data_IF_799892132456
#
_entry.id   IF_799892132456
#
_cell.length_a   1.000
_cell.length_b   1.000
_cell.length_c   1.000
_cell.angle_alpha   90.00
_cell.angle_beta   90.00
_cell.angle_gamma   90.00
#
_symmetry.space_group_name_H-M   'P 1'
#
loop_
_entity.id
_entity.type
_entity.pdbx_description
1 polymer ?
#
# COMPACT_ATOMS: atom_id res chain seq x y z
N UNK A 1 1.02 -9.01 7.38
CA UNK A 1 0.81 -10.75 7.67
C UNK A 1 0.00 -10.97 8.84
N UNK A 2 -0.85 -10.19 9.74
CA UNK A 2 -1.76 -10.56 10.44
C UNK A 2 -2.89 -11.15 10.26
N UNK A 3 -3.42 -11.04 8.75
CA UNK A 3 -4.51 -11.30 8.19
C UNK A 3 -4.83 -11.94 6.92
N UNK A 4 -3.44 -12.87 6.79
CA UNK A 4 -3.05 -13.88 5.70
C UNK A 4 -2.47 -15.12 6.40
N UNK A 5 -2.02 -14.95 7.63
CA UNK A 5 -1.56 -16.19 8.36
C UNK A 5 -2.95 -16.91 8.70
N UNK A 6 -3.05 -18.15 7.76
CA UNK A 6 -3.90 -19.09 8.24
C UNK A 6 -4.33 -19.12 9.52
N UNK A 7 -5.86 -19.13 9.68
CA UNK A 7 -6.90 -19.34 10.82
C UNK A 7 -6.65 -18.14 12.14
N UNK A 8 -6.25 -17.52 12.04
CA UNK A 8 -6.38 -16.10 13.48
C UNK A 8 -7.24 -15.13 12.83
N UNK A 9 -8.92 -15.58 12.69
CA UNK A 9 -9.85 -14.87 12.68
C UNK A 9 -10.15 -13.79 13.70
N UNK A 10 -9.46 -14.03 14.80
CA UNK A 10 -9.49 -12.91 15.82
C UNK A 10 -8.48 -11.72 15.40
N UNK A 11 -7.61 -12.45 15.57
CA UNK A 11 -7.04 -11.24 14.69
C UNK A 11 -7.24 -9.85 13.87
N UNK A 12 -7.67 -10.90 12.89
CA UNK A 12 -8.56 -10.23 11.54
C UNK A 12 -9.58 -9.09 11.88
N UNK A 13 -10.36 -10.10 12.62
CA UNK A 13 -11.34 -8.89 13.40
C UNK A 13 -11.16 -8.09 14.00
N UNK A 14 -9.92 -8.02 14.92
CA UNK A 14 -9.29 -6.80 16.11
C UNK A 14 -8.90 -5.93 14.72
N UNK A 15 -7.99 -6.35 14.07
CA UNK A 15 -7.67 -5.37 13.08
C UNK A 15 -8.91 -4.96 12.03
N UNK A 16 -9.63 -4.96 11.70
CA UNK A 16 -11.08 -4.78 11.30
C UNK A 16 -11.65 -3.58 12.16
N UNK A 17 -11.93 -3.74 13.13
CA UNK A 17 -12.33 -3.39 14.49
C UNK A 17 -11.50 -1.86 14.95
N UNK A 18 -10.57 -2.08 14.83
CA UNK A 18 -9.46 -0.66 14.76
C UNK A 18 -9.83 0.55 13.80
N UNK A 19 -9.61 -0.11 12.53
CA UNK A 19 -9.80 0.67 11.51
C UNK A 19 -11.41 1.36 11.17
N UNK A 20 -11.97 0.70 12.13
CA UNK A 20 -13.57 1.49 12.03
C UNK A 20 -13.45 2.30 13.60
N UNK A 21 -13.09 2.13 14.30
CA UNK A 21 -13.62 3.14 15.18
C UNK A 21 -12.21 3.66 16.03
N UNK A 22 -11.13 3.71 15.55
CA UNK A 22 -9.53 4.43 15.79
C UNK A 22 -9.82 5.94 15.57
N UNK A 23 -10.82 6.16 14.61
CA UNK A 23 -10.69 7.97 14.40
C UNK A 23 -11.62 8.71 15.74
N UNK A 24 -12.44 7.70 16.19
CA UNK A 24 -13.07 8.15 17.38
C UNK A 24 -12.25 8.59 18.54
N UNK A 25 -11.08 8.23 18.93
CA UNK A 25 -9.88 8.17 19.55
C UNK A 25 -8.45 8.94 19.25
N UNK A 26 -9.36 9.62 17.89
CA UNK A 26 -7.92 11.12 17.61
C UNK A 26 -7.08 10.12 16.77
N UNK A 27 -6.95 8.49 16.73
CA UNK A 27 -5.84 8.07 15.95
C UNK A 27 -5.98 8.32 14.99
N UNK A 28 -4.72 7.77 13.78
CA UNK A 28 -4.84 6.97 12.24
C UNK A 28 -4.49 5.44 12.51
N UNK A 29 -5.21 4.31 11.56
CA UNK A 29 -4.35 3.17 11.04
C UNK A 29 -4.10 3.25 9.66
N UNK A 30 -2.62 2.54 9.87
CA UNK A 30 -2.40 2.19 8.26
C UNK A 30 -2.02 0.95 8.18
N UNK A 31 -2.19 0.52 6.91
CA UNK A 31 -1.89 -0.85 6.68
C UNK A 31 -1.41 -1.33 5.50
N UNK A 32 -0.75 -1.95 5.19
CA UNK A 32 0.36 -1.40 4.37
C UNK A 32 0.35 -2.96 3.96
N UNK A 33 0.04 -3.38 2.88
CA UNK A 33 0.51 -5.21 2.11
C UNK A 33 0.80 -5.38 0.63
N UNK A 34 1.72 -6.43 0.91
CA UNK A 34 2.30 -6.76 -1.01
C UNK A 34 1.68 -7.64 -1.41
N UNK A 35 0.70 -8.42 -0.64
CA UNK A 35 0.24 -9.70 -0.94
C UNK A 35 -1.28 -9.49 -0.91
N UNK A 36 -1.87 -9.54 -2.08
CA UNK A 36 -3.62 -8.85 -2.13
C UNK A 36 -3.77 -10.90 -1.69
N UNK A 37 -3.90 -11.38 -2.14
CA UNK A 37 -4.39 -12.80 -2.33
C UNK A 37 -4.23 -13.47 -0.64
N UNK A 38 -3.16 -12.89 0.39
CA UNK A 38 -3.40 -13.26 1.89
C UNK A 38 -4.18 -12.22 2.31
N UNK A 39 -4.55 -10.86 1.91
CA UNK A 39 -5.24 -9.97 2.16
C UNK A 39 -6.70 -10.35 2.01
N UNK A 40 -7.15 -10.93 1.12
CA UNK A 40 -8.27 -11.73 1.01
C UNK A 40 -8.41 -13.24 1.01
N UNK A 41 -7.75 -13.74 1.78
CA UNK A 41 -8.01 -15.26 1.87
C UNK A 41 -8.74 -15.84 3.19
N UNK A 42 -9.02 -14.80 3.99
CA UNK A 42 -10.31 -14.77 5.05
C UNK A 42 -11.61 -14.69 4.44
N UNK A 43 -12.62 -15.58 4.84
CA UNK A 43 -14.02 -15.24 4.86
C UNK A 43 -14.49 -14.69 3.84
N UNK A 44 -13.93 -15.18 1.95
CA UNK A 44 -14.31 -14.77 0.95
C UNK A 44 -13.67 -12.94 0.79
N UNK A 45 -12.61 -12.56 1.52
CA UNK A 45 -12.21 -11.20 1.75
C UNK A 45 -13.22 -9.71 2.60
N UNK A 46 -13.81 -10.70 2.91
CA UNK A 46 -14.62 -9.95 4.02
C UNK A 46 -13.75 -9.01 5.39
N UNK A 47 -13.06 -9.47 5.56
CA UNK A 47 -11.60 -8.46 6.06
C UNK A 47 -11.13 -8.05 5.26
N UNK A 48 -10.41 -7.98 4.57
CA UNK A 48 -9.53 -7.15 3.90
C UNK A 48 -10.63 -6.15 3.14
N UNK A 49 -11.80 -6.64 2.25
CA UNK A 49 -12.38 -5.66 2.22
C UNK A 49 -13.27 -4.81 3.00
N UNK A 50 -13.53 -5.00 4.13
CA UNK A 50 -13.70 -4.53 5.47
C UNK A 50 -12.78 -3.35 5.87
N UNK A 51 -11.30 -3.23 5.62
CA UNK A 51 -10.34 -2.56 6.13
C UNK A 51 -10.26 -1.49 4.58
N UNK A 52 -10.13 -1.80 3.80
CA UNK A 52 -10.25 -1.06 2.55
C UNK A 52 -11.70 0.01 2.34
N UNK A 53 -12.40 -0.69 2.84
CA UNK A 53 -14.12 0.32 2.77
C UNK A 53 -13.94 1.15 3.94
N UNK A 54 -13.08 1.25 5.02
CA UNK A 54 -12.69 2.03 5.94
C UNK A 54 -11.72 3.09 6.18
N UNK A 55 -10.85 2.46 5.28
CA UNK A 55 -10.01 3.79 5.03
C UNK A 55 -10.37 4.36 3.69
N UNK A 56 -9.86 6.15 4.47
CA UNK A 56 -10.27 6.44 3.45
C UNK A 56 -9.37 7.40 2.39
N UNK A 57 -7.75 7.19 2.80
CA UNK A 57 -6.85 7.43 1.76
C UNK A 57 -6.04 5.90 1.37
N UNK A 58 -6.26 5.67 0.23
CA UNK A 58 -5.59 4.31 -0.23
C UNK A 58 -4.36 4.91 -0.77
N UNK A 59 -3.23 4.12 -0.96
CA UNK A 59 -2.16 4.61 -1.98
C UNK A 59 -1.70 2.96 -2.61
N UNK A 60 -2.35 3.24 -4.06
CA UNK A 60 -2.25 2.09 -4.83
C UNK A 60 -1.08 2.12 -5.93
N UNK A 61 -0.35 0.93 -6.00
CA UNK A 61 1.40 0.58 -6.33
C UNK A 61 1.32 -0.26 -7.40
N UNK A 62 2.18 0.01 -8.40
CA UNK A 62 1.80 -1.12 -9.09
C UNK A 62 1.53 -2.72 -8.99
N UNK A 63 0.10 -3.05 -9.53
CA UNK A 63 -0.12 -4.48 -9.70
C UNK A 63 -0.10 -4.99 -10.70
N UNK A 64 -0.32 -6.41 -10.67
CA UNK A 64 -0.76 -7.76 -11.93
C UNK A 64 -1.42 -7.56 -12.22
N UNK A 65 -2.22 -7.91 -13.32
CA UNK A 65 -3.42 -7.41 -13.69
C UNK A 65 -4.64 -8.07 -13.17
N UNK A 66 -4.51 -9.53 -12.58
CA UNK A 66 -5.78 -9.84 -11.47
C UNK A 66 -5.42 -9.33 -10.24
N UNK A 67 -4.72 -8.88 -9.37
CA UNK A 67 -4.98 -7.93 -8.30
C UNK A 67 -5.54 -6.86 -8.80
N UNK A 68 -4.84 -6.31 -9.81
CA UNK A 68 -5.53 -4.77 -10.08
C UNK A 68 -7.06 -5.15 -10.56
N UNK A 69 -7.70 -5.89 -11.15
CA UNK A 69 -8.89 -6.37 -11.44
C UNK A 69 -9.73 -6.84 -10.37
N UNK A 70 -9.08 -6.82 -9.40
CA UNK A 70 -10.00 -7.18 -7.82
C UNK A 70 -10.02 -6.28 -7.06
N UNK A 71 -9.20 -5.44 -6.78
CA UNK A 71 -8.97 -3.95 -6.37
C UNK A 71 -9.75 -3.34 -6.59
N UNK A 72 -9.55 -2.89 -8.25
CA UNK A 72 -10.49 -1.98 -9.03
C UNK A 72 -11.89 -2.58 -8.84
N UNK A 73 -12.24 -3.94 -8.83
CA UNK A 73 -13.85 -4.32 -8.65
C UNK A 73 -14.00 -3.49 -7.02
N UNK A 74 -13.62 -3.79 -5.74
CA UNK A 74 -13.50 -2.83 -4.94
C UNK A 74 -14.02 -1.73 -4.90
N UNK A 75 -12.76 -0.47 -5.36
CA UNK A 75 -12.94 0.76 -5.38
C UNK A 75 -13.51 0.98 -6.69
N UNK A 76 -14.27 0.74 -7.62
CA UNK A 76 -14.98 1.35 -8.45
C UNK A 76 -13.85 1.98 -9.99
N UNK A 77 -13.14 1.28 -9.60
CA UNK A 77 -11.88 1.80 -10.70
C UNK A 77 -12.28 2.11 -11.99
N UNK A 78 -12.06 2.96 -13.00
CA UNK A 78 -12.43 2.97 -14.57
C UNK A 78 -11.50 1.85 -15.12
N UNK A 79 -11.28 1.45 -16.38
CA UNK A 79 -10.43 0.83 -17.06
C UNK A 79 -9.12 1.46 -17.23
N UNK A 80 -9.41 2.77 -17.14
CA UNK A 80 -8.19 3.59 -17.27
C UNK A 80 -7.20 3.41 -16.12
N UNK A 81 -7.89 3.87 -15.39
CA UNK A 81 -7.41 3.63 -13.72
C UNK A 81 -6.68 2.23 -13.47
N UNK A 82 -7.27 1.48 -13.78
CA UNK A 82 -6.94 -0.45 -14.06
C UNK A 82 -5.51 -0.78 -15.09
N UNK A 83 -5.56 -0.02 -15.98
CA UNK A 83 -4.36 0.00 -17.30
C UNK A 83 -3.41 1.23 -16.43
N UNK A 84 -3.82 2.08 -15.91
CA UNK A 84 -2.45 2.75 -15.34
C UNK A 84 -1.73 1.99 -14.29
N UNK A 85 -2.68 1.51 -13.24
CA UNK A 85 -1.73 0.56 -11.99
C UNK A 85 -1.43 -0.08 -12.35
N UNK A 86 -1.53 -1.51 -14.05
CA UNK A 86 -0.40 -2.18 -13.97
C UNK A 86 0.45 -1.95 -14.63
N UNK A 87 0.90 -0.79 -15.70
CA UNK A 87 1.76 -0.11 -16.16
C UNK A 87 3.01 0.55 -14.86
N UNK A 88 2.12 1.09 -13.82
CA UNK A 88 3.06 1.95 -13.23
C UNK A 88 4.64 1.48 -12.91
N UNK A 89 5.03 2.47 -13.33
CA UNK A 89 6.54 2.35 -12.81
C UNK A 89 7.00 2.61 -11.12
N UNK A 90 8.45 2.43 -10.99
CA UNK A 90 8.84 2.60 -9.65
C UNK A 90 8.61 4.04 -9.35
N UNK A 91 7.88 4.75 -8.27
CA UNK A 91 7.79 5.89 -7.03
C UNK A 91 6.07 6.44 -7.87
N UNK A 92 5.45 5.45 -9.32
CA UNK A 92 3.89 5.86 -9.38
C UNK A 92 3.35 5.58 -8.52
N UNK A 93 2.14 6.31 -8.59
CA UNK A 93 0.69 6.00 -7.19
C UNK A 93 -0.79 5.95 -7.78
N UNK A 94 -1.69 5.41 -7.64
CA UNK A 94 -2.63 6.03 -7.74
C UNK A 94 -3.54 6.62 -6.36
N UNK A 95 -3.60 7.53 -5.96
CA UNK A 95 -3.66 8.19 -4.39
C UNK A 95 -5.05 7.93 -4.91
N UNK A 96 -6.30 7.31 -4.11
CA UNK A 96 -7.50 7.39 -4.12
C UNK A 96 -8.46 8.03 -2.55
N UNK A 97 -9.07 8.93 -2.70
CA UNK A 97 -9.39 9.78 -1.09
C UNK A 97 -10.77 10.34 -1.66
N UNK A 98 -11.71 9.96 -1.05
CA UNK A 98 -12.89 10.46 -0.91
C UNK A 98 -13.90 10.34 -2.56
N UNK A 99 -13.50 8.93 -2.73
CA UNK A 99 -13.73 9.09 -4.02
C UNK A 99 -13.05 9.28 -5.47
N UNK A 100 -11.93 10.14 -5.01
CA UNK A 100 -11.35 11.17 -6.13
C UNK A 100 -10.07 10.22 -6.11
N UNK A 101 -9.56 10.08 -7.50
CA UNK A 101 -8.62 8.95 -7.81
C UNK A 101 -7.38 9.81 -8.32
N UNK A 102 -6.30 10.00 -8.43
CA UNK A 102 -5.36 10.76 -8.89
C UNK A 102 -4.19 9.94 -9.11
N UNK A 103 -3.54 9.78 -10.34
CA UNK A 103 -2.18 8.95 -10.35
C UNK A 103 -1.28 9.88 -10.13
N UNK A 104 -0.13 9.75 -9.49
CA UNK A 104 0.91 10.49 -8.79
C UNK A 104 2.25 10.35 -9.03
N UNK A 105 3.35 10.68 -9.26
CA UNK A 105 4.77 10.45 -9.45
C UNK A 105 5.57 11.07 -8.55
N UNK A 106 5.76 10.07 -7.50
CA UNK A 106 6.91 10.64 -6.38
C UNK A 106 8.01 10.37 -6.58
N UNK A 107 8.95 11.57 -6.54
CA UNK A 107 10.21 11.44 -6.53
C UNK A 107 10.78 12.00 -5.40
N UNK A 108 11.93 11.48 -4.82
CA UNK A 108 12.23 11.59 -3.20
C UNK A 108 13.55 12.75 -4.21
N UNK A 109 13.72 13.80 -2.85
CA UNK A 109 14.72 14.71 -3.23
C UNK A 109 16.32 13.80 -2.83
N UNK A 110 17.27 13.84 -3.57
CA UNK A 110 18.72 13.46 -2.72
C UNK A 110 18.66 12.86 -1.48
N UNK A 111 18.58 13.95 -0.71
CA UNK A 111 18.65 13.96 0.55
C UNK A 111 18.04 12.82 1.37
N UNK A 112 16.19 13.00 0.65
CA UNK A 112 15.80 12.10 1.05
C UNK A 112 16.12 10.41 1.02
N UNK A 113 16.61 10.46 -0.54
CA UNK A 113 17.56 9.16 -1.26
C UNK A 113 18.45 8.37 -0.62
N UNK A 114 19.17 9.33 0.38
CA UNK A 114 20.38 8.99 1.04
C UNK A 114 19.99 8.27 2.03
N UNK A 115 18.76 8.81 2.72
CA UNK A 115 19.03 8.63 4.04
C UNK A 115 17.30 7.02 4.49
N UNK A 116 16.68 6.73 2.93
CA UNK A 116 15.98 5.76 2.52
C UNK A 116 16.20 4.73 2.35
N UNK A 117 17.63 4.61 1.21
CA UNK A 117 17.84 3.63 0.08
C UNK A 117 18.37 2.36 1.03
N UNK A 118 17.60 1.30 0.43
CA UNK A 118 17.84 0.38 1.30
C UNK A 118 18.89 -0.50 -0.31
N UNK A 119 19.07 -0.06 -1.24
CA UNK A 119 19.53 -0.40 -2.77
C UNK A 119 21.03 -0.47 -2.24
N UNK A 120 21.41 -2.40 -2.58
CA UNK A 120 22.87 -2.56 -1.92
C UNK A 120 23.85 -1.67 -2.67
N UNK A 121 23.69 -0.96 -3.98
CA UNK A 121 24.60 -0.63 -4.63
C UNK A 121 24.92 0.83 -4.66
N UNK A 122 23.59 1.77 -4.16
CA UNK A 122 23.46 2.79 -3.87
C UNK A 122 24.56 3.06 -2.21
N UNK A 123 23.84 2.47 -1.16
CA UNK A 123 24.54 2.44 0.03
C UNK A 123 26.25 2.23 -0.69
N UNK A 124 26.81 0.93 -1.30
CA UNK A 124 28.42 1.04 -1.15
C UNK A 124 28.99 2.56 -2.01
N UNK A 125 28.21 2.73 -2.66
CA UNK A 125 28.25 4.35 -3.53
C UNK A 125 28.09 5.35 -2.15
N UNK A 126 27.18 5.36 -1.55
CA UNK A 126 27.11 6.60 -0.32
C UNK A 126 28.38 6.57 0.37
N UNK A 127 28.76 5.06 1.21
CA UNK A 127 29.80 4.69 1.86
C UNK A 127 30.93 4.98 1.59
N UNK A 128 31.63 4.83 0.43
CA UNK A 128 32.75 5.62 -0.54
C UNK A 128 32.49 6.92 -0.56
N UNK A 129 31.34 7.85 -1.12
CA UNK A 129 31.57 9.00 -0.63
C UNK A 129 31.90 9.88 0.60
N UNK A 130 31.64 9.11 1.27
CA UNK A 130 31.30 9.80 2.77
C UNK A 130 32.81 9.39 3.49
N UNK A 131 32.65 8.26 3.33
CA UNK A 131 34.48 7.81 3.72
C UNK A 131 35.56 8.23 2.84
N UNK A 132 35.35 9.04 2.31
CA UNK A 132 36.28 9.94 1.72
C UNK A 132 36.42 11.24 2.29
N UNK A 133 35.92 11.86 3.01
CA UNK A 133 36.02 13.14 3.90
C UNK A 133 36.51 12.58 5.24
N UNK A 134 37.23 12.04 5.66
CA UNK A 134 38.14 11.88 6.93
C UNK A 134 39.65 11.80 6.43
#
# INVERSE_FOLDING_TARGET
QLIGASSNRLAAEFVLEIFKIIRGYGGSAVCATQDLNDFFALEDGKYGKGIINNSKTKVILNLEDEEAQRVGSILHLSEAELMEITHFERGSALISTNNNNVAVEIKCSELEKELITTDRRELQELLKRNGRTG
#
